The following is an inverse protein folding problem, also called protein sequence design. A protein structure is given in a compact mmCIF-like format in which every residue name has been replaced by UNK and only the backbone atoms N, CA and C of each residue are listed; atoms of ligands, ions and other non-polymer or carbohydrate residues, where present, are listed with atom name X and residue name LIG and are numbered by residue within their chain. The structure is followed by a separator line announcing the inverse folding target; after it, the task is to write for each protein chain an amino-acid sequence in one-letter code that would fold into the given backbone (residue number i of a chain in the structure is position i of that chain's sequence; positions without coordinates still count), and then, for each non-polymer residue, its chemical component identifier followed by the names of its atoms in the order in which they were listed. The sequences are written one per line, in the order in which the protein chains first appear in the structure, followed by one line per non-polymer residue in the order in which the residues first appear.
data_IF_102570320278
#
_entry.id   IF_102570320278
#
_cell.length_a   1.000
_cell.length_b   1.000
_cell.length_c   1.000
_cell.angle_alpha   90.00
_cell.angle_beta   90.00
_cell.angle_gamma   90.00
#
_symmetry.space_group_name_H-M   'P 1'
#
loop_
_entity.id
_entity.type
_entity.pdbx_description
1 polymer ?
#
# COMPACT_ATOMS: atom_id res chain seq x y z
N UNK A 1 22.27 13.09 -13.62
CA UNK A 1 21.04 11.94 -13.10
C UNK A 1 20.20 12.99 -11.93
N UNK A 2 19.11 13.44 -12.57
CA UNK A 2 18.14 14.46 -12.27
C UNK A 2 17.60 14.46 -11.05
N UNK A 3 17.76 14.93 -9.72
CA UNK A 3 17.22 15.01 -8.66
C UNK A 3 16.22 15.96 -9.19
N UNK A 4 15.29 16.17 -9.95
CA UNK A 4 14.57 17.50 -9.88
C UNK A 4 13.55 17.37 -9.08
N UNK A 5 13.20 18.55 -8.30
CA UNK A 5 12.20 18.52 -7.36
C UNK A 5 10.46 18.41 -8.17
N UNK A 6 10.96 18.64 -9.56
CA UNK A 6 9.38 18.07 -9.92
C UNK A 6 8.86 17.06 -10.13
N UNK A 7 10.09 15.44 -10.16
CA UNK A 7 10.03 14.14 -10.30
C UNK A 7 9.40 14.03 -8.62
N UNK A 8 10.08 14.78 -7.86
CA UNK A 8 9.51 14.26 -6.70
C UNK A 8 8.12 14.74 -6.12
N UNK A 9 7.71 15.78 -6.72
CA UNK A 9 6.47 16.31 -6.32
C UNK A 9 5.26 15.93 -7.27
N UNK A 10 5.29 14.96 -8.30
CA UNK A 10 4.86 13.82 -9.04
C UNK A 10 4.68 12.83 -8.20
N UNK A 11 6.11 11.94 -8.00
CA UNK A 11 5.89 10.73 -7.10
C UNK A 11 4.86 10.82 -6.05
N UNK A 12 5.22 11.70 -4.98
CA UNK A 12 4.44 11.95 -3.79
C UNK A 12 3.07 12.36 -4.34
N UNK A 13 2.27 13.28 -5.54
CA UNK A 13 1.36 13.58 -6.43
C UNK A 13 0.22 11.95 -6.37
N UNK A 14 1.23 11.09 -6.62
CA UNK A 14 0.70 9.69 -6.90
C UNK A 14 0.72 8.98 -5.47
N UNK A 15 1.23 9.00 -4.88
CA UNK A 15 1.48 7.99 -3.68
C UNK A 15 0.27 8.57 -2.70
N UNK A 16 -0.02 9.85 -3.09
CA UNK A 16 -1.03 10.61 -1.81
C UNK A 16 -2.23 10.28 -2.89
N UNK A 17 -2.29 10.30 -3.97
CA UNK A 17 -4.12 10.47 -5.07
C UNK A 17 -4.37 11.57 -4.71
N UNK A 18 -5.27 11.97 -5.56
CA UNK A 18 -6.47 12.80 -5.31
C UNK A 18 -6.96 12.83 -3.87
N UNK A 19 -7.43 13.99 -3.21
CA UNK A 19 -7.65 13.94 -1.57
C UNK A 19 -7.50 13.43 -0.79
N UNK A 20 -5.94 12.50 -1.04
CA UNK A 20 -5.58 11.67 -0.38
C UNK A 20 -6.13 10.02 -0.48
N UNK A 21 -6.86 9.74 -1.47
CA UNK A 21 -7.46 8.74 -1.63
C UNK A 21 -6.59 7.58 -1.73
N UNK A 22 -5.31 7.50 -2.97
CA UNK A 22 -4.50 6.19 -3.20
C UNK A 22 -3.86 6.61 -1.00
N UNK A 23 -3.11 6.81 -0.58
CA UNK A 23 -2.79 6.70 0.52
C UNK A 23 -3.70 6.16 1.36
N UNK A 24 -5.00 6.41 0.92
CA UNK A 24 -6.23 6.12 2.28
C UNK A 24 -6.22 4.75 1.75
N UNK A 25 -6.30 4.27 0.79
CA UNK A 25 -6.61 2.57 0.26
C UNK A 25 -5.28 2.12 0.64
N UNK A 26 -3.87 2.40 0.57
CA UNK A 26 -2.72 1.64 1.06
C UNK A 26 -2.97 1.63 2.67
N UNK A 27 -3.42 2.16 3.58
CA UNK A 27 -3.40 2.89 5.10
C UNK A 27 -4.73 1.31 5.42
N UNK A 28 -5.80 1.22 4.48
CA UNK A 28 -7.03 0.69 4.39
C UNK A 28 -6.79 -1.08 4.19
N UNK A 29 -6.34 -1.31 3.06
CA UNK A 29 -6.24 -2.36 2.85
C UNK A 29 -4.71 -3.52 3.00
N UNK A 30 -3.85 -2.49 3.19
CA UNK A 30 -2.42 -3.20 4.08
C UNK A 30 -2.68 -2.84 5.84
N UNK A 31 -3.57 -2.49 5.93
CA UNK A 31 -3.88 -2.30 7.57
C UNK A 31 -2.57 -1.76 8.02
N UNK A 32 -2.03 -0.56 7.81
CA UNK A 32 -1.28 0.83 7.98
C UNK A 32 -1.04 1.69 7.97
N UNK A 33 -0.56 2.64 8.72
CA UNK A 33 -0.21 3.86 8.94
C UNK A 33 1.14 4.05 7.48
N UNK A 34 0.62 5.36 6.78
CA UNK A 34 1.45 5.93 5.87
C UNK A 34 1.52 7.67 5.97
N UNK A 35 3.03 7.69 6.29
CA UNK A 35 3.31 8.93 6.33
C UNK A 35 4.11 9.60 4.81
N UNK A 36 4.11 10.56 3.72
CA UNK A 36 4.80 11.07 3.07
C UNK A 36 5.26 12.08 3.00
N UNK A 37 6.54 12.37 3.46
CA UNK A 37 7.34 13.64 3.78
C UNK A 37 8.26 13.73 3.08
N UNK A 38 8.44 15.08 2.63
CA UNK A 38 10.10 15.05 2.10
C UNK A 38 10.58 14.77 0.58
N UNK A 39 11.35 13.46 0.64
CA UNK A 39 11.68 12.44 -0.08
C UNK A 39 11.51 10.97 0.41
N UNK A 40 10.96 11.02 1.60
CA UNK A 40 10.66 9.87 2.24
C UNK A 40 9.27 9.19 2.93
N UNK A 41 8.93 8.16 2.45
CA UNK A 41 7.93 7.21 2.87
C UNK A 41 7.89 6.33 4.38
N UNK A 42 6.96 6.47 5.08
CA UNK A 42 7.44 6.13 6.06
C UNK A 42 5.89 5.40 6.42
N UNK A 43 6.06 3.75 6.81
CA UNK A 43 4.93 2.81 7.06
C UNK A 43 4.98 2.25 8.37
N UNK A 44 4.30 2.18 9.16
CA UNK A 44 3.54 1.59 10.70
C UNK A 44 2.64 0.50 10.30
N UNK A 45 3.28 -1.09 10.75
CA UNK A 45 2.25 -2.04 10.63
C UNK A 45 2.76 -3.15 10.55
N UNK A 46 2.13 -4.52 11.52
CA UNK A 46 2.25 -5.86 11.29
C UNK A 46 3.02 -6.48 10.20
N UNK A 47 4.36 -7.22 10.33
CA UNK A 47 5.28 -7.34 9.53
C UNK A 47 4.55 -8.18 8.11
N UNK A 48 3.86 -9.03 7.98
CA UNK A 48 2.76 -9.33 6.73
C UNK A 48 1.96 -8.13 5.87
N UNK A 49 1.59 -7.37 6.91
CA UNK A 49 1.15 -5.94 6.08
C UNK A 49 2.07 -4.88 5.86
N UNK A 50 3.22 -5.14 6.39
CA UNK A 50 4.57 -4.23 6.07
C UNK A 50 4.56 -4.21 4.65
N UNK A 51 4.83 -5.56 4.06
CA UNK A 51 5.26 -5.86 3.06
C UNK A 51 4.97 -5.61 1.89
N UNK A 52 3.22 -5.59 2.25
CA UNK A 52 2.05 -5.41 1.12
C UNK A 52 1.89 -3.90 0.93
N UNK A 53 2.02 -3.26 2.02
CA UNK A 53 2.50 -1.63 2.30
C UNK A 53 3.39 -1.42 1.19
N UNK A 54 4.90 -2.26 1.35
CA UNK A 54 5.86 -1.64 0.80
C UNK A 54 5.75 -1.92 -0.57
N UNK A 55 5.22 -2.67 -1.03
CA UNK A 55 4.87 -3.51 -2.30
C UNK A 55 4.15 -2.64 -3.27
N UNK A 56 3.06 -1.77 -2.58
CA UNK A 56 1.92 -1.29 -3.08
C UNK A 56 2.48 0.09 -3.44
N UNK A 57 3.66 0.96 -2.81
CA UNK A 57 4.46 1.89 -2.47
C UNK A 57 5.13 1.69 -3.74
N UNK A 58 5.59 0.76 -4.04
CA UNK A 58 6.94 0.96 -4.82
C UNK A 58 6.35 0.18 -6.13
N UNK A 59 5.32 -0.17 -5.98
CA UNK A 59 3.98 -0.22 -7.73
C UNK A 59 4.06 1.05 -8.12
N UNK A 60 3.33 1.74 -7.50
CA UNK A 60 3.32 3.70 -7.54
C UNK A 60 4.89 4.23 -7.88
N UNK A 61 5.90 3.92 -7.29
CA UNK A 61 6.74 4.59 -7.54
C UNK A 61 7.41 4.33 -8.84
N UNK A 62 7.07 3.15 -9.24
CA UNK A 62 7.71 2.19 -10.82
C UNK A 62 6.96 2.58 -12.00
N UNK A 63 5.59 3.79 -11.61
CA UNK A 63 4.78 4.18 -12.36
C UNK A 63 3.67 3.48 -12.45
N UNK A 64 3.16 2.60 -12.22
CA UNK A 64 2.06 1.07 -12.13
C UNK A 64 0.96 2.31 -12.21
N UNK A 65 0.00 2.17 -12.79
CA UNK A 65 -1.47 2.80 -12.90
C UNK A 65 -2.45 2.57 -11.41
N UNK A 66 -2.61 3.11 -11.13
CA UNK A 66 -3.60 3.63 -9.69
C UNK A 66 -4.56 2.35 -9.94
N UNK A 67 -4.85 2.15 -10.79
CA UNK A 67 -6.16 0.77 -10.54
C UNK A 67 -5.59 -0.64 -10.50
N UNK A 68 -4.28 -0.52 -11.11
CA UNK A 68 -3.63 -2.08 -11.23
C UNK A 68 -2.71 -2.23 -9.54
N UNK A 69 -2.62 -1.11 -8.99
CA UNK A 69 -1.92 -0.92 -7.43
C UNK A 69 -3.53 -1.69 -6.58
N UNK A 70 -4.76 -0.61 -6.71
CA UNK A 70 -5.88 -1.19 -6.46
C UNK A 70 -5.99 -2.49 -6.08
N UNK A 71 -6.11 -2.97 -7.45
CA UNK A 71 -6.32 -4.53 -7.23
C UNK A 71 -5.59 -5.64 -6.47
N UNK A 72 -3.98 -5.17 -6.88
CA UNK A 72 -3.02 -5.74 -5.86
C UNK A 72 -3.32 -5.61 -4.21
N UNK A 73 -3.97 -4.60 -4.00
CA UNK A 73 -4.15 -4.63 -2.50
C UNK A 73 -5.47 -5.48 -1.56
N UNK A 74 -6.68 -4.94 -2.75
CA UNK A 74 -8.14 -5.87 -2.56
C UNK A 74 -8.00 -7.19 -2.64
N UNK A 75 -6.85 -7.71 -3.59
CA UNK A 75 -6.40 -9.33 -3.78
C UNK A 75 -5.78 -9.80 -2.50
N UNK A 76 -4.73 -8.83 -1.87
CA UNK A 76 -3.61 -9.63 -0.49
C UNK A 76 -5.15 -9.42 0.68
N UNK A 77 -5.55 -7.91 0.78
CA UNK A 77 -6.56 -8.02 1.94
C UNK A 77 -7.86 -9.10 2.03
N UNK A 78 -8.28 -9.42 0.54
CA UNK A 78 -9.18 -10.74 0.35
C UNK A 78 -8.76 -11.97 0.63
N UNK A 79 -7.35 -12.30 0.32
CA UNK A 79 -6.84 -13.47 0.80
C UNK A 79 -6.44 -13.59 2.24
N UNK A 80 -6.15 -12.73 2.79
CA UNK A 80 -5.74 -12.44 4.23
C UNK A 80 -7.10 -12.63 5.09
N UNK A 81 -8.01 -12.41 4.74
CA UNK A 81 -9.31 -12.33 5.58
C UNK A 81 -9.93 -13.94 4.98
N UNK A 82 -9.40 -14.82 4.06
CA UNK A 82 -9.65 -15.94 3.36
C UNK A 82 -9.39 -17.01 4.41
N UNK A 83 -7.78 -16.62 4.52
CA UNK A 83 -7.21 -17.14 5.45
C UNK A 83 -7.41 -17.36 7.02
N UNK A 84 -7.56 -15.78 7.78
CA UNK A 84 -8.15 -16.10 8.86
C UNK A 84 -9.39 -16.45 9.01
N UNK A 85 -10.34 -16.76 8.62
CA UNK A 85 -11.30 -17.28 8.23
C UNK A 85 -11.39 -19.08 8.57
N UNK A 86 -10.11 -19.18 7.59
CA UNK A 86 -9.80 -20.83 6.98
C UNK A 86 -9.29 -20.92 8.89
N UNK A 87 -8.48 -20.39 9.32
CA UNK A 87 -7.78 -20.84 10.56
C UNK A 87 -9.12 -20.48 11.89
N UNK A 88 -10.02 -20.01 11.72
CA UNK A 88 -11.15 -19.91 12.60
C UNK A 88 -12.03 -21.11 12.80
N UNK A 89 -12.42 -21.57 11.71
CA UNK A 89 -13.35 -23.03 10.85
C UNK A 89 -12.59 -23.99 11.13
N UNK A 90 -11.22 -24.29 10.81
CA UNK A 90 -10.63 -25.65 11.30
C UNK A 90 -10.90 -25.83 12.36
N UNK A 91 -11.69 -27.31 13.11
CA UNK A 91 -11.90 -27.74 14.23
C UNK A 91 -10.68 -28.37 14.71
N UNK A 92 -9.94 -28.11 15.92
CA UNK A 92 -9.35 -28.63 16.89
C UNK A 92 -9.46 -30.06 16.79
N UNK A 93 -9.24 -30.87 16.08
CA UNK A 93 -8.79 -32.34 16.30
C UNK A 93 -7.52 -32.68 17.14
#
# INVERSE_FOLDING_TARGET
LGKSEKKIKRLKGRIIGRNGEMRKAIERFAESHVSVYGKTVSIISDYENLQIARKAVSMILSGMPHHSVLKYLENKYNDKKKEEFKKLYKPQF
#
